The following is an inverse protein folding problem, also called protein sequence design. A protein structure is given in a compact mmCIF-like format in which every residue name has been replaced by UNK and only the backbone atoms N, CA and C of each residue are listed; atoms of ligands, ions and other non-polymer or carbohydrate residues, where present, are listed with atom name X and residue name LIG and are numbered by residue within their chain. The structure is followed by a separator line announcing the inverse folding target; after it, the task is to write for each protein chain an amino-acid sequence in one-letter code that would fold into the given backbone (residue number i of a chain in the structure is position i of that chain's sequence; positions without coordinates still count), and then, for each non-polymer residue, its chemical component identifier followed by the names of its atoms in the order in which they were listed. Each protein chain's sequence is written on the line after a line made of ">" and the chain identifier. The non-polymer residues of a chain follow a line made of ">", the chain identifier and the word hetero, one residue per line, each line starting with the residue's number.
data_IF_921169758678
#
_entry.id   IF_921169758678
#
_cell.length_a   1.000
_cell.length_b   1.000
_cell.length_c   1.000
_cell.angle_alpha   90.00
_cell.angle_beta   90.00
_cell.angle_gamma   90.00
#
_symmetry.space_group_name_H-M   'P 1'
#
loop_
_entity.id
_entity.type
_entity.pdbx_description
1 polymer ?
#
# COMPACT_ATOMS: atom_id res chain seq x y z
N UNK A 1 -1.79 10.19 18.92
CA UNK A 1 -0.59 9.78 18.36
C UNK A 1 -0.72 8.82 17.41
N UNK A 2 -0.67 8.93 15.80
CA UNK A 2 -0.58 7.20 15.67
C UNK A 2 0.73 7.17 14.85
N UNK A 3 0.83 6.11 15.07
CA UNK A 3 2.20 4.73 15.11
C UNK A 3 2.66 4.50 14.16
N UNK A 4 0.96 4.05 13.04
CA UNK A 4 0.96 2.96 11.74
C UNK A 4 0.41 3.51 11.01
N UNK A 5 0.66 3.50 9.49
CA UNK A 5 -0.42 3.41 8.75
C UNK A 5 -0.07 2.44 8.03
N UNK A 6 -1.16 1.61 7.30
CA UNK A 6 -0.52 0.80 6.37
C UNK A 6 -1.86 0.24 5.77
N UNK A 7 -1.60 -0.43 4.52
CA UNK A 7 -2.93 -0.20 3.26
C UNK A 7 -2.39 -1.36 2.33
N UNK A 8 -3.72 -1.91 1.86
CA UNK A 8 -3.81 -2.10 0.48
C UNK A 8 -4.29 -0.82 -0.72
N UNK A 9 -3.19 -0.24 -1.19
CA UNK A 9 -2.93 1.04 -1.91
C UNK A 9 -3.65 0.53 -3.47
N UNK A 10 -3.26 -0.25 -3.90
CA UNK A 10 -3.55 -0.55 -5.32
C UNK A 10 -4.32 -1.63 -5.57
N UNK A 11 -5.28 -1.56 -6.39
CA UNK A 11 -6.59 -2.27 -6.68
C UNK A 11 -6.30 -3.43 -7.77
N UNK A 12 -5.28 -2.75 -8.46
CA UNK A 12 -5.32 -3.81 -9.46
C UNK A 12 -4.21 -4.75 -9.22
N UNK A 13 -3.10 -4.75 -8.03
CA UNK A 13 -2.37 -5.64 -7.56
C UNK A 13 -3.19 -6.54 -6.73
N UNK A 14 -4.05 -5.80 -6.09
CA UNK A 14 -4.83 -6.63 -4.94
C UNK A 14 -5.72 -7.68 -6.11
N UNK A 15 -6.60 -7.19 -6.97
CA UNK A 15 -7.11 -7.60 -8.01
C UNK A 15 -6.17 -9.01 -8.81
N UNK A 16 -5.21 -8.84 -8.84
CA UNK A 16 -4.32 -9.42 -9.40
C UNK A 16 -4.24 -11.12 -8.37
N UNK A 17 -3.37 -10.97 -7.12
CA UNK A 17 -3.17 -11.12 -5.97
C UNK A 17 -4.38 -12.45 -5.33
N UNK A 18 -5.68 -11.24 -5.61
CA UNK A 18 -6.90 -12.23 -5.09
C UNK A 18 -7.27 -13.22 -6.08
N UNK A 19 -7.03 -12.97 -7.26
CA UNK A 19 -7.26 -13.90 -8.54
C UNK A 19 -6.25 -15.18 -8.34
N UNK A 20 -5.13 -14.56 -8.57
CA UNK A 20 -4.38 -15.69 -8.20
C UNK A 20 -4.51 -16.76 -7.10
N UNK A 21 -5.26 -16.22 -5.84
CA UNK A 21 -5.11 -17.08 -4.66
C UNK A 21 -6.76 -17.88 -4.92
N UNK A 22 -7.51 -16.89 -5.60
CA UNK A 22 -9.23 -17.99 -5.49
C UNK A 22 -9.08 -19.05 -6.88
N UNK A 23 -8.45 -18.53 -7.95
CA UNK A 23 -8.75 -19.08 -9.57
C UNK A 23 -7.79 -19.92 -8.97
N UNK A 24 -6.64 -19.91 -8.65
CA UNK A 24 -5.35 -20.45 -9.26
C UNK A 24 -4.54 -20.43 -10.17
N UNK A 25 -4.86 -19.26 -10.75
CA UNK A 25 -4.35 -18.71 -12.38
C UNK A 25 -2.90 -18.12 -12.11
N UNK A 26 -2.14 -17.89 -12.61
CA UNK A 26 -0.31 -17.34 -12.95
C UNK A 26 -0.85 -15.48 -13.04
N UNK A 27 0.05 -15.12 -12.35
CA UNK A 27 0.30 -13.46 -12.78
C UNK A 27 -0.46 -13.41 -14.43
N UNK A 28 0.68 -13.92 -15.56
CA UNK A 28 0.50 -13.02 -16.57
C UNK A 28 -1.17 -13.37 -16.68
N UNK A 29 -1.73 -14.54 -16.95
CA UNK A 29 -2.83 -14.86 -17.40
C UNK A 29 -3.89 -14.03 -16.78
N UNK A 30 -3.72 -13.33 -14.93
CA UNK A 30 -4.58 -12.67 -14.04
C UNK A 30 -4.53 -11.36 -14.57
N UNK A 31 -3.02 -10.59 -15.08
CA UNK A 31 -2.96 -9.52 -15.74
C UNK A 31 -3.62 -9.21 -16.71
N UNK A 32 -3.49 -10.52 -17.46
CA UNK A 32 -4.41 -10.02 -19.79
C UNK A 32 -5.84 -9.92 -18.64
N UNK A 33 -6.83 -10.52 -17.76
CA UNK A 33 -8.20 -10.42 -17.55
C UNK A 33 -7.89 -9.41 -16.49
N UNK A 34 -7.21 -8.45 -15.84
CA UNK A 34 -7.07 -7.39 -15.58
C UNK A 34 -7.22 -6.40 -16.63
N UNK A 35 -6.77 -6.58 -17.80
CA UNK A 35 -6.98 -5.64 -18.77
C UNK A 35 -7.83 -5.86 -19.79
N UNK A 36 -8.06 -6.70 -19.94
CA UNK A 36 -10.04 -6.76 -20.58
C UNK A 36 -10.73 -5.94 -19.93
N UNK A 37 -10.70 -5.95 -18.56
CA UNK A 37 -11.85 -5.91 -17.71
C UNK A 37 -11.17 -3.98 -17.61
N UNK A 38 -10.60 -3.42 -18.02
CA UNK A 38 -9.97 -2.06 -17.64
C UNK A 38 -9.38 -1.50 -16.20
N UNK A 39 -9.04 -2.39 -15.35
CA UNK A 39 -8.80 -2.75 -14.48
C UNK A 39 -7.08 -2.69 -14.53
N UNK A 40 -6.56 -2.52 -14.93
CA UNK A 40 -4.98 -2.60 -15.59
C UNK A 40 -4.77 -2.11 -16.41
N UNK A 41 -4.19 -0.61 -16.84
CA UNK A 41 -3.51 -0.14 -18.22
C UNK A 41 -2.74 -0.79 -19.34
N UNK A 42 -2.52 -0.70 -20.05
CA UNK A 42 -1.42 -1.57 -21.65
C UNK A 42 -0.42 -1.67 -20.69
N UNK A 43 0.36 -0.88 -20.21
CA UNK A 43 1.39 -0.30 -19.40
C UNK A 43 1.36 -0.42 -17.66
N UNK A 44 1.26 -1.70 -17.30
CA UNK A 44 0.60 -2.14 -15.81
C UNK A 44 1.95 -1.40 -14.76
N UNK A 45 3.22 -1.11 -15.00
CA UNK A 45 4.37 -1.39 -14.56
C UNK A 45 4.18 -0.42 -13.06
N UNK A 46 3.67 0.59 -13.12
CA UNK A 46 3.40 1.66 -12.10
C UNK A 46 2.58 1.03 -11.04
N UNK A 47 1.81 0.28 -11.13
CA UNK A 47 1.46 -0.31 -10.07
C UNK A 47 1.93 -1.98 -10.18
N UNK A 48 1.88 -3.17 -10.90
CA UNK A 48 2.61 -3.83 -10.60
C UNK A 48 4.29 -4.20 -10.13
N UNK A 49 4.60 -3.01 -9.85
CA UNK A 49 6.85 -2.81 -9.27
C UNK A 49 6.10 -1.86 -7.97
N UNK A 50 4.84 -1.64 -7.93
CA UNK A 50 4.56 -1.08 -6.22
C UNK A 50 4.60 0.53 -5.72
N UNK A 51 5.02 1.10 -7.49
CA UNK A 51 5.62 2.69 -7.54
C UNK A 51 4.11 3.45 -6.86
N UNK A 52 2.80 3.00 -7.31
CA UNK A 52 1.85 3.80 -7.13
C UNK A 52 1.31 3.64 -5.99
N UNK A 53 1.58 2.31 -4.98
CA UNK A 53 1.43 2.14 -3.57
C UNK A 53 2.65 3.18 -2.88
N UNK A 54 3.87 3.22 -3.31
CA UNK A 54 4.96 3.61 -2.97
C UNK A 54 4.76 5.60 -2.92
N UNK A 55 4.20 6.07 -3.62
CA UNK A 55 3.69 7.31 -3.76
C UNK A 55 2.60 7.41 -2.93
N UNK A 56 1.63 6.65 -2.70
CA UNK A 56 0.60 7.00 -1.72
C UNK A 56 1.03 6.73 -0.23
N UNK A 57 1.63 5.82 0.15
CA UNK A 57 2.04 5.32 1.31
C UNK A 57 3.02 6.95 1.75
N UNK A 58 3.32 7.07 0.80
CA UNK A 58 4.73 8.72 0.96
C UNK A 58 3.38 9.67 2.01
N UNK A 59 2.60 9.90 1.26
CA UNK A 59 1.55 10.87 1.37
C UNK A 59 0.84 10.24 2.76
N UNK A 60 0.17 9.68 3.19
CA UNK A 60 -0.24 8.99 3.94
C UNK A 60 0.98 8.87 5.41
N UNK A 61 2.11 8.70 5.14
CA UNK A 61 2.77 8.65 6.23
C UNK A 61 2.96 10.18 6.62
N UNK A 62 3.45 11.25 5.65
CA UNK A 62 3.53 12.29 5.93
C UNK A 62 2.63 12.99 6.93
N UNK A 63 1.27 13.03 6.44
CA UNK A 63 0.04 13.31 7.03
C UNK A 63 0.30 11.98 8.36
N UNK A 64 0.12 11.45 8.27
CA UNK A 64 -0.26 10.67 9.64
C UNK A 64 1.14 10.95 11.13
N UNK A 65 2.25 11.26 10.23
CA UNK A 65 3.51 11.48 11.28
C UNK A 65 4.05 13.44 11.43
N UNK A 66 2.95 13.82 10.66
CA UNK A 66 3.33 15.13 10.25
C UNK A 66 4.65 16.24 10.24
N UNK A 67 5.48 15.28 9.33
CA UNK A 67 6.58 15.36 8.55
C UNK A 67 6.60 15.11 6.68
N UNK A 68 7.34 16.09 6.22
CA UNK A 68 7.40 15.26 4.90
C UNK A 68 8.08 13.87 4.66
N UNK A 69 7.71 13.43 4.07
CA UNK A 69 8.34 11.71 3.60
C UNK A 69 8.37 12.01 2.20
N UNK A 70 9.74 12.15 1.26
CA UNK A 70 9.84 11.69 0.15
C UNK A 70 9.69 10.38 -0.62
N UNK A 71 8.78 10.15 -1.41
CA UNK A 71 8.57 8.50 -2.14
C UNK A 71 9.85 8.25 -2.71
N UNK A 72 11.27 8.81 -2.85
CA UNK A 72 12.49 8.38 -3.24
C UNK A 72 12.58 8.07 -2.49
N UNK A 73 12.89 7.94 -0.70
CA UNK A 73 13.35 7.66 0.40
C UNK A 73 12.69 6.22 0.87
N UNK A 74 11.79 5.73 0.04
CA UNK A 74 10.48 4.53 0.37
C UNK A 74 11.22 3.80 0.10
N UNK A 75 11.26 2.50 0.79
CA UNK A 75 11.62 1.04 0.52
C UNK A 75 10.84 0.46 -0.32
N UNK A 76 11.13 -0.14 -1.42
CA UNK A 76 10.26 -0.80 -2.28
C UNK A 76 10.86 -2.32 -2.31
N UNK A 77 10.06 -3.40 -2.79
CA UNK A 77 10.65 -4.94 -3.18
C UNK A 77 11.95 -4.86 -3.38
N UNK A 78 11.66 -4.20 -4.79
CA UNK A 78 13.66 -4.49 -5.58
C UNK A 78 14.81 -3.68 -4.83
N UNK A 79 14.67 -3.03 -3.76
CA UNK A 79 15.86 -2.44 -3.09
C UNK A 79 15.81 -3.68 -1.98
N UNK A 80 14.57 -3.94 -1.52
CA UNK A 80 14.57 -5.26 -0.11
C UNK A 80 15.68 -6.35 -1.07
N UNK A 81 15.42 -6.77 -1.98
CA UNK A 81 15.81 -7.79 -3.13
C UNK A 81 16.68 -7.72 -3.15
N UNK A 82 17.49 -6.40 -3.87
CA UNK A 82 18.72 -6.11 -3.81
C UNK A 82 19.70 -6.41 -2.50
N UNK A 83 18.96 -6.00 -1.50
CA UNK A 83 20.11 -6.06 0.04
C UNK A 83 19.77 -7.52 0.57
N UNK A 84 18.99 -8.12 0.47
CA UNK A 84 18.25 -9.95 0.73
C UNK A 84 19.18 -10.74 -0.38
N UNK A 85 20.19 -10.36 -1.44
CA UNK A 85 20.46 -11.11 -2.34
C UNK A 85 19.79 -11.96 -3.06
N UNK A 86 18.16 -11.41 -3.27
CA UNK A 86 17.21 -12.06 -4.30
C UNK A 86 17.42 -11.69 -5.62
N UNK A 87 17.38 -12.39 -6.25
CA UNK A 87 17.05 -11.88 -7.84
C UNK A 87 16.04 -11.48 -8.38
N UNK A 88 15.66 -10.16 -8.39
CA UNK A 88 14.19 -9.93 -9.62
C UNK A 88 13.47 -10.26 -8.68
N UNK A 89 12.88 -9.41 -7.58
CA UNK A 89 11.77 -9.70 -7.11
C UNK A 89 11.37 -8.11 -7.08
N UNK A 90 10.16 -7.78 -8.22
CA UNK A 90 10.04 -6.13 -8.31
C UNK A 90 8.36 -6.38 -8.17
N UNK A 91 8.24 -5.96 -6.87
CA UNK A 91 6.66 -5.79 -6.87
C UNK A 91 5.82 -7.15 -7.03
N UNK A 92 5.00 -7.43 -7.65
CA UNK A 92 3.95 -8.64 -7.44
C UNK A 92 4.46 -9.28 -8.71
N UNK A 93 5.18 -9.05 -9.45
CA UNK A 93 5.88 -9.67 -10.80
C UNK A 93 5.98 -10.92 -10.89
N UNK A 94 7.12 -11.56 -9.92
CA UNK A 94 7.61 -12.25 -9.49
C UNK A 94 6.56 -13.51 -8.47
N UNK A 95 5.77 -12.72 -8.07
CA UNK A 95 4.48 -14.20 -7.08
C UNK A 95 4.29 -15.35 -8.10
N UNK A 96 4.56 -16.32 -7.75
CA UNK A 96 4.19 -17.44 -8.65
C UNK A 96 2.97 -18.23 -8.31
N UNK A 97 2.52 -19.07 -9.29
CA UNK A 97 1.44 -19.86 -8.25
C UNK A 97 2.25 -20.79 -7.06
N UNK A 98 3.10 -20.78 -7.23
CA UNK A 98 3.30 -22.04 -6.20
C UNK A 98 3.86 -21.50 -4.80
N UNK A 99 4.31 -19.74 -4.60
CA UNK A 99 4.15 -19.12 -3.72
C UNK A 99 2.50 -18.70 -2.84
N UNK A 100 1.61 -18.47 -4.13
CA UNK A 100 0.31 -18.67 -3.33
C UNK A 100 -0.13 -20.18 -3.38
N UNK A 101 0.16 -21.24 -3.46
CA UNK A 101 0.30 -22.58 -2.61
C UNK A 101 0.53 -22.91 -0.77
N UNK A 102 2.10 -22.61 -1.06
CA UNK A 102 2.68 -22.16 0.33
C UNK A 102 1.59 -21.53 0.89
N UNK A 103 1.51 -19.68 0.70
CA UNK A 103 0.85 -18.98 1.85
C UNK A 103 -0.08 -19.82 2.17
N UNK A 104 -1.43 -20.34 0.96
CA UNK A 104 -2.61 -20.68 1.63
C UNK A 104 -2.11 -22.16 2.40
N UNK A 105 -1.55 -22.83 1.87
CA UNK A 105 -0.91 -24.10 3.16
C UNK A 105 -0.84 -23.39 4.79
N UNK A 106 -0.49 -22.56 4.71
CA UNK A 106 0.13 -21.87 6.12
C UNK A 106 -0.97 -21.30 6.36
N UNK A 107 -2.12 -21.08 6.05
CA UNK A 107 -3.37 -20.34 5.92
C UNK A 107 -3.21 -18.89 6.05
N UNK A 108 -2.42 -18.64 5.24
CA UNK A 108 -2.30 -16.94 4.66
C UNK A 108 -2.81 -16.92 3.57
N UNK A 109 -2.39 -15.22 2.86
CA UNK A 109 -2.71 -14.75 1.85
C UNK A 109 -1.63 -13.87 1.38
N UNK A 110 -1.17 -13.83 0.16
CA UNK A 110 -0.15 -12.65 0.04
C UNK A 110 -0.77 -11.52 -0.54
N UNK A 111 -0.30 -10.25 -0.43
CA UNK A 111 -0.50 -8.95 -0.50
C UNK A 111 0.30 -8.06 -0.91
N UNK A 112 0.01 -7.18 -1.97
CA UNK A 112 1.46 -5.61 -1.42
C UNK A 112 0.59 -4.80 -0.24
N UNK A 113 1.49 -4.82 0.79
CA UNK A 113 1.24 -3.88 1.50
C UNK A 113 2.24 -2.92 1.18
N UNK A 114 1.36 -1.52 1.62
CA UNK A 114 2.18 -0.33 1.79
C UNK A 114 2.43 -0.12 3.16
N UNK A 115 3.35 -0.10 4.14
CA UNK A 115 3.31 0.00 5.81
C UNK A 115 4.40 1.60 5.57
N UNK A 116 3.31 2.30 6.42
CA UNK A 116 4.19 3.56 7.02
C UNK A 116 4.42 3.15 8.81
N UNK A 117 5.21 3.41 9.33
CA UNK A 117 5.70 3.20 11.08
C UNK A 117 6.53 3.59 11.80
N UNK A 118 5.99 4.66 13.06
CA UNK A 118 7.14 5.34 13.83
C UNK A 118 7.19 4.96 14.57
N UNK A 119 8.52 3.77 15.43
CA UNK A 119 8.83 4.08 16.64
C UNK A 119 9.66 4.30 17.57
N UNK A 120 10.35 4.04 18.18
CA UNK A 120 10.97 4.88 19.24
C UNK A 120 12.48 5.51 18.88
N UNK A 121 12.78 4.07 18.05
CA UNK A 121 14.51 4.43 17.33
C UNK A 121 14.26 5.50 16.17
N UNK A 122 13.07 5.45 15.50
CA UNK A 122 12.58 6.42 14.17
C UNK A 122 11.48 5.86 13.19
N UNK A 123 11.22 6.10 12.09
CA UNK A 123 10.08 5.90 10.96
C UNK A 123 11.10 5.33 9.97
N UNK A 124 9.84 4.49 9.19
CA UNK A 124 10.38 4.18 8.47
C UNK A 124 9.17 3.78 7.26
N UNK A 125 9.23 3.25 5.94
CA UNK A 125 7.99 3.39 5.35
C UNK A 125 8.51 2.18 4.08
N UNK A 126 7.92 1.17 3.82
CA UNK A 126 8.14 0.36 3.04
C UNK A 126 7.08 -0.05 2.18
N UNK A 127 7.04 -0.84 0.78
CA UNK A 127 5.96 -1.60 -0.21
C UNK A 127 6.73 -2.82 -1.00
N UNK A 128 6.04 -3.85 -0.11
CA UNK A 128 6.32 -5.33 -0.47
C UNK A 128 5.03 -5.98 -0.19
N UNK A 129 5.25 -7.43 -1.02
CA UNK A 129 4.73 -8.27 -1.03
C UNK A 129 4.79 -8.90 0.04
N UNK A 130 3.89 -9.46 1.27
CA UNK A 130 3.43 -9.89 2.67
C UNK A 130 2.51 -11.09 2.96
N UNK A 131 2.70 -11.98 3.47
CA UNK A 131 2.08 -13.34 3.77
C UNK A 131 1.50 -12.46 5.47
N UNK A 132 0.13 -12.73 4.78
CA UNK A 132 -0.94 -11.82 6.36
C UNK A 132 -1.96 -13.24 6.13
N UNK A 133 -2.54 -13.47 7.66
CA UNK A 133 -3.00 -14.40 8.03
C UNK A 133 -4.62 -13.74 8.69
N UNK A 134 -5.52 -14.44 8.94
CA UNK A 134 -6.86 -14.05 9.24
C UNK A 134 -7.09 -12.99 10.31
N UNK A 135 -5.80 -12.64 11.21
CA UNK A 135 -5.10 -12.05 12.60
C UNK A 135 -5.76 -10.30 11.48
N UNK A 136 -4.91 -10.69 10.53
CA UNK A 136 -4.53 -9.11 10.10
C UNK A 136 -5.94 -8.61 9.17
N UNK A 137 -6.62 -7.29 9.57
CA UNK A 137 -7.58 -6.74 9.55
C UNK A 137 -7.88 -6.71 7.52
N UNK A 138 -6.64 -6.33 6.70
CA UNK A 138 -6.31 -6.48 5.61
C UNK A 138 -6.94 -8.10 4.70
N UNK A 139 -6.62 -9.16 5.68
CA UNK A 139 -6.77 -10.25 4.81
C UNK A 139 -8.04 -10.64 4.10
N UNK A 140 -9.05 -9.72 4.21
CA UNK A 140 -9.94 -10.10 3.74
C UNK A 140 -10.64 -9.18 2.85
N UNK A 141 -9.64 -8.14 2.47
CA UNK A 141 -9.59 -7.13 1.21
C UNK A 141 -8.86 -7.81 0.00
N UNK A 142 -10.24 -7.89 -0.66
CA UNK A 142 -10.04 -8.45 -2.19
C UNK A 142 -10.52 -7.69 -3.11
N UNK A 143 -10.25 -8.50 -4.14
CA UNK A 143 -10.11 -8.03 -5.65
C UNK A 143 -10.31 -6.44 -5.81
N UNK A 144 -10.96 -5.26 -6.61
CA UNK A 144 -10.05 -3.84 -7.05
C UNK A 144 -10.56 -2.90 -5.48
N UNK A 145 -11.02 -3.75 -4.40
CA UNK A 145 -10.69 -2.74 -3.04
C UNK A 145 -9.78 -2.65 -2.67
N UNK A 146 -9.51 -1.46 -1.61
CA UNK A 146 -8.40 -0.95 -1.58
C UNK A 146 -8.88 -0.42 0.35
N UNK A 147 -8.13 -0.83 1.55
CA UNK A 147 -7.73 -0.13 2.72
C UNK A 147 -6.38 0.68 3.27
N UNK A 148 -7.25 1.27 4.13
CA UNK A 148 -6.00 1.68 5.06
C UNK A 148 -6.26 1.49 6.39
N UNK A 149 -5.27 0.88 6.95
CA UNK A 149 -5.70 0.66 8.76
C UNK A 149 -4.26 1.42 9.32
N UNK A 150 -4.98 1.78 10.30
CA UNK A 150 -4.20 3.33 11.08
C UNK A 150 -4.32 2.84 12.23
N UNK A 151 -2.85 2.63 13.10
CA UNK A 151 -2.79 2.41 14.47
C UNK A 151 -2.57 3.51 14.85
N UNK A 152 -2.81 4.07 16.10
CA UNK A 152 -3.19 4.84 17.04
C UNK A 152 -3.04 4.34 18.50
N UNK A 153 -2.18 5.29 19.19
CA UNK A 153 -1.84 4.38 20.64
C UNK A 153 -2.93 4.72 21.63
N UNK A 154 -4.14 5.79 21.09
CA UNK A 154 -5.40 5.57 22.19
C UNK A 154 -6.47 5.16 21.31
N UNK A 155 -6.79 5.39 20.47
CA UNK A 155 -7.82 4.99 19.36
C UNK A 155 -7.81 3.19 18.86
N UNK A 156 -6.75 2.79 18.97
CA UNK A 156 -6.11 1.46 18.85
C UNK A 156 -6.02 1.29 17.45
N UNK A 157 -7.00 0.45 16.72
CA UNK A 157 -7.05 0.01 15.12
C UNK A 157 -8.41 0.91 14.40
N UNK A 158 -8.00 1.40 13.50
CA UNK A 158 -9.59 1.93 12.56
C UNK A 158 -8.90 1.37 11.01
N UNK A 159 -9.85 0.82 10.82
CA UNK A 159 -9.41 0.41 9.07
C UNK A 159 -10.92 1.16 8.02
N UNK A 160 -10.18 2.03 7.31
CA UNK A 160 -11.24 2.60 6.05
C UNK A 160 -11.19 1.42 5.11
N UNK A 161 -12.17 1.32 4.42
CA UNK A 161 -11.99 -0.05 3.23
C UNK A 161 -13.03 0.59 2.54
N UNK A 162 -12.95 0.53 0.73
CA UNK A 162 -13.59 1.46 -0.39
C UNK A 162 -12.58 0.81 -1.29
N UNK A 163 -13.62 1.38 -2.52
CA UNK A 163 -13.52 1.25 -3.90
C UNK A 163 -11.85 2.60 -4.27
N UNK A 164 -10.72 2.43 -4.73
CA UNK A 164 -10.04 3.66 -4.63
C UNK A 164 -9.95 4.33 -6.05
N UNK A 165 -10.57 3.26 -7.11
CA UNK A 165 -10.46 4.02 -8.51
C UNK A 165 -12.06 3.90 -8.98
N UNK A 166 -12.27 4.24 -9.83
CA UNK A 166 -13.56 4.65 -10.88
C UNK A 166 -14.32 5.61 -10.87
N UNK A 167 -14.97 5.87 -11.86
CA UNK A 167 -16.04 7.14 -12.44
C UNK A 167 -16.60 7.89 -11.14
N UNK A 168 -17.63 6.58 -9.89
CA UNK A 168 -18.34 7.60 -9.49
C UNK A 168 -17.17 7.33 -7.96
N UNK A 169 -16.98 7.31 -7.52
CA UNK A 169 -15.54 6.82 -6.15
C UNK A 169 -14.33 8.30 -7.14
N UNK A 170 -14.28 8.57 -7.66
CA UNK A 170 -13.49 10.01 -7.83
C UNK A 170 -13.89 10.88 -8.01
N UNK A 171 -15.13 10.87 -8.93
CA UNK A 171 -16.15 12.28 -8.60
C UNK A 171 -16.30 12.59 -7.46
N UNK A 172 -16.69 11.32 -6.75
CA UNK A 172 -17.00 11.79 -5.23
C UNK A 172 -16.08 12.39 -3.96
N UNK A 173 -14.56 11.82 -4.64
CA UNK A 173 -14.01 12.68 -3.65
C UNK A 173 -12.73 13.42 -4.42
N UNK A 174 -13.49 14.21 -5.51
CA UNK A 174 -12.98 15.64 -6.02
C UNK A 174 -13.65 16.73 -5.88
N UNK A 175 -15.72 16.02 -6.12
CA UNK A 175 -16.14 16.86 -5.24
C UNK A 175 -16.56 17.58 -3.78
N UNK A 176 -15.92 16.41 -3.01
CA UNK A 176 -15.47 16.69 -1.36
C UNK A 176 -14.57 17.68 -1.35
N UNK A 177 -13.29 17.57 -1.86
CA UNK A 177 -12.27 18.15 -1.95
C UNK A 177 -12.91 19.59 -2.56
N UNK A 178 -13.67 19.88 -3.28
CA UNK A 178 -14.09 20.96 -3.62
C UNK A 178 -14.26 21.84 -2.69
N UNK A 179 -15.56 20.85 -1.93
CA UNK A 179 -16.73 21.55 -1.23
C UNK A 179 -16.06 21.82 0.39
N UNK A 180 -15.00 21.23 0.53
CA UNK A 180 -13.73 21.60 1.80
C UNK A 180 -13.39 22.62 1.13
N UNK A 181 -12.59 22.92 0.01
CA UNK A 181 -12.20 24.36 -0.05
C UNK A 181 -12.94 25.46 -0.19
N UNK A 182 -14.04 25.00 -0.60
CA UNK A 182 -15.02 26.11 -0.54
C UNK A 182 -15.39 26.54 0.97
N UNK A 183 -15.55 25.84 1.81
CA UNK A 183 -15.86 26.21 3.17
C UNK A 183 -14.82 26.59 4.10
N UNK A 184 -13.72 26.64 3.14
CA UNK A 184 -12.15 26.79 4.59
C UNK A 184 -11.61 28.16 3.61
N UNK A 185 -11.68 29.44 2.81
CA UNK A 185 -11.43 30.03 1.68
C UNK A 185 -10.26 30.92 2.66
N UNK A 186 -9.27 30.42 2.11
CA UNK A 186 -7.71 31.18 2.79
C UNK A 186 -7.05 30.21 3.76
N UNK A 187 -7.75 29.40 4.25
CA UNK A 187 -6.92 28.27 5.11
C UNK A 187 -6.67 27.24 4.55
N UNK A 188 -5.83 26.94 4.82
CA UNK A 188 -5.01 25.15 4.39
C UNK A 188 -5.90 24.10 5.42
N UNK A 189 -6.96 23.34 4.80
CA UNK A 189 -6.92 21.90 5.22
C UNK A 189 -6.38 21.44 5.79
N UNK A 190 -5.28 21.21 5.57
CA UNK A 190 -3.95 20.73 6.57
C UNK A 190 -3.56 21.36 7.83
N UNK A 191 -4.23 22.61 7.87
CA UNK A 191 -3.73 22.97 9.04
C UNK A 191 -1.91 23.67 8.88
N UNK A 192 -1.22 23.65 10.21
CA UNK A 192 0.07 23.90 10.64
C UNK A 192 0.65 22.46 10.34
N UNK A 193 0.15 21.35 9.75
CA UNK A 193 0.59 19.94 10.11
C UNK A 193 1.51 19.33 9.49
N UNK A 194 1.55 20.00 7.70
CA UNK A 194 2.64 19.61 6.95
C UNK A 194 3.93 20.64 7.28
N UNK A 195 4.43 20.40 8.51
CA UNK A 195 5.96 20.75 8.42
C UNK A 195 6.83 20.46 7.64
N UNK A 196 7.49 21.53 6.96
CA UNK A 196 8.94 21.33 5.52
C UNK A 196 9.61 20.58 5.78
N UNK A 197 9.65 20.20 6.84
CA UNK A 197 11.35 19.45 7.67
C UNK A 197 10.99 17.97 7.16
N UNK A 198 12.24 17.45 6.24
CA UNK A 198 11.81 16.22 5.57
C UNK A 198 12.01 14.87 6.82
N UNK A 199 11.62 14.00 7.37
CA UNK A 199 11.30 13.45 8.07
C UNK A 199 12.62 11.76 7.31
N UNK A 200 13.87 11.95 7.91
CA UNK A 200 14.36 10.72 7.96
C UNK A 200 14.25 9.66 7.91
N UNK A 201 14.24 8.38 7.20
CA UNK A 201 13.54 7.51 7.13
C UNK A 201 14.83 6.50 7.95
N UNK A 202 14.57 5.48 8.62
CA UNK A 202 15.35 4.18 8.90
C UNK A 202 16.23 3.72 8.28
N UNK A 203 17.40 2.95 8.14
CA UNK A 203 17.83 2.37 7.24
C UNK A 203 17.33 1.34 7.46
N UNK A 204 17.28 0.34 6.32
CA UNK A 204 16.90 -0.94 5.85
C UNK A 204 16.94 -2.34 6.75
N UNK A 205 18.22 -2.28 7.26
CA UNK A 205 18.49 -3.09 8.03
C UNK A 205 18.21 -2.86 9.70
N UNK A 206 17.71 -1.50 9.86
CA UNK A 206 18.13 -1.68 11.22
C UNK A 206 16.41 -1.41 11.37
N UNK A 207 15.58 -2.07 10.63
CA UNK A 207 13.54 -2.22 10.90
C UNK A 207 13.27 -3.29 11.81
N UNK A 208 12.67 -2.86 12.62
CA UNK A 208 12.41 -3.99 13.54
C UNK A 208 11.50 -5.17 12.90
N UNK A 209 12.09 -6.46 13.05
CA UNK A 209 10.84 -7.37 12.60
C UNK A 209 11.78 -8.05 11.10
N UNK A 210 11.06 -9.25 10.62
CA UNK A 210 10.74 -9.96 9.21
C UNK A 210 9.21 -9.65 8.58
N UNK A 211 9.27 -9.51 7.62
CA UNK A 211 7.61 -9.35 7.49
C UNK A 211 7.82 -10.50 6.25
#
# INVERSE_FOLDING_TARGET
>A
RIDEVSGILNGTTNYILSKMTSDGYGFEEVLKRAQDKGYAERDPQADVEGYDACRKIAILSSLAFGNYIDYKDIYTDEELSILLKKPNTEGITDITATDIKYAKAAGAVIKLLAIGRRTDQGAYALVCPVMIDASNSLYSVNSVFNAVSVHGNMIGDAMFYGKGAGKRPTASAVVADVVEAAKNPGTTVMGDGWNAKKLELMPLDDIPGRF
#
